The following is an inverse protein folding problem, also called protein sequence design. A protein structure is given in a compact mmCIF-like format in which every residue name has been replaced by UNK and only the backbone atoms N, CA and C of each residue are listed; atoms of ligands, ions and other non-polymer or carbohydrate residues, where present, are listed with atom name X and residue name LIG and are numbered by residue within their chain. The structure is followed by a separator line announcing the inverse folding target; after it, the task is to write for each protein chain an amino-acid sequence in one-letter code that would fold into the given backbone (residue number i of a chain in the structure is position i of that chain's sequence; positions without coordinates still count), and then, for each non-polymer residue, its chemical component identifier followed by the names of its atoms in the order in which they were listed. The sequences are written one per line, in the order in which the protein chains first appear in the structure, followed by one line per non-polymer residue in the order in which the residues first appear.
data_IF_309803377468
#
_entry.id   IF_309803377468
#
_cell.length_a   1.000
_cell.length_b   1.000
_cell.length_c   1.000
_cell.angle_alpha   90.00
_cell.angle_beta   90.00
_cell.angle_gamma   90.00
#
_symmetry.space_group_name_H-M   'P 1'
#
loop_
_entity.id
_entity.type
_entity.pdbx_description
1 polymer ?
#
# COMPACT_ATOMS: atom_id res chain seq x y z
N UNK A 1 -1.10 -6.83 -17.50
CA UNK A 1 -1.29 -7.16 -15.85
C UNK A 1 -0.40 -7.54 -15.02
N UNK A 2 1.10 -6.88 -14.87
CA UNK A 2 1.86 -8.12 -14.44
C UNK A 2 2.78 -7.29 -13.97
N UNK A 3 2.51 -5.95 -14.05
CA UNK A 3 3.74 -4.68 -13.43
C UNK A 3 3.64 -4.88 -11.58
N UNK A 4 2.73 -5.18 -10.73
CA UNK A 4 2.61 -4.81 -9.72
C UNK A 4 2.69 -6.46 -8.15
N UNK A 5 2.54 -7.19 -9.00
CA UNK A 5 2.66 -8.54 -8.37
C UNK A 5 3.36 -8.79 -7.76
N UNK A 6 4.84 -8.74 -7.92
CA UNK A 6 5.88 -8.89 -7.92
C UNK A 6 6.63 -7.81 -7.92
N UNK A 7 6.30 -6.66 -6.94
CA UNK A 7 7.22 -5.60 -6.55
C UNK A 7 8.14 -6.05 -5.48
N UNK A 8 8.98 -6.85 -5.94
CA UNK A 8 10.08 -6.89 -4.31
C UNK A 8 10.31 -5.67 -4.19
N UNK A 9 10.21 -5.42 -3.39
CA UNK A 9 10.20 -4.05 -2.64
C UNK A 9 11.39 -3.25 -2.95
N UNK A 10 11.21 -2.46 -3.82
CA UNK A 10 12.55 -1.38 -3.98
C UNK A 10 12.26 -0.31 -3.19
N UNK A 11 13.16 -0.97 -2.01
CA UNK A 11 14.19 -0.56 -1.27
C UNK A 11 14.90 0.82 -1.53
N UNK A 12 14.14 2.00 -1.49
CA UNK A 12 14.61 2.58 -0.66
C UNK A 12 13.93 4.24 -0.90
N UNK A 13 13.39 4.53 -2.14
CA UNK A 13 13.46 5.97 -2.58
C UNK A 13 12.10 6.60 -2.98
N UNK A 14 11.08 6.33 -3.74
CA UNK A 14 10.24 7.10 -4.51
C UNK A 14 8.71 6.16 -4.49
N UNK A 15 8.55 6.12 -2.97
CA UNK A 15 6.61 5.87 -2.76
C UNK A 15 5.95 6.75 -1.91
N UNK A 16 6.76 7.58 -1.52
CA UNK A 16 5.95 8.92 -0.63
C UNK A 16 5.07 9.81 -1.56
N UNK A 17 5.40 9.47 -3.18
CA UNK A 17 4.36 10.29 -3.58
C UNK A 17 3.89 9.67 -5.08
N UNK A 18 3.85 8.04 -5.09
CA UNK A 18 3.05 7.39 -6.31
C UNK A 18 1.82 7.21 -5.84
N UNK A 19 1.45 7.68 -7.55
CA UNK A 19 -0.15 7.66 -8.18
C UNK A 19 -0.10 5.84 -8.65
N UNK A 20 -1.19 5.19 -7.59
CA UNK A 20 -1.34 4.34 -7.14
C UNK A 20 -2.99 3.84 -7.67
N UNK A 21 -3.42 5.38 -7.84
CA UNK A 21 -5.01 5.17 -8.64
C UNK A 21 -5.33 4.31 -9.47
N UNK A 22 -6.43 3.36 -8.69
CA UNK A 22 -7.14 2.04 -9.32
C UNK A 22 -6.00 0.83 -9.80
N UNK A 23 -5.07 1.09 -9.12
CA UNK A 23 -4.41 -0.01 -9.35
C UNK A 23 -4.71 -1.53 -8.54
N UNK A 24 -4.80 -2.29 -9.29
CA UNK A 24 -5.15 -3.95 -8.91
C UNK A 24 -3.58 -4.38 -8.27
N UNK A 25 -3.49 -4.26 -6.88
CA UNK A 25 -2.90 -4.50 -5.81
C UNK A 25 -3.17 -6.10 -4.98
N UNK A 26 -4.00 -7.07 -5.21
CA UNK A 26 -4.62 -8.09 -5.22
C UNK A 26 -3.60 -9.01 -4.64
N UNK A 27 -3.27 -8.78 -3.83
CA UNK A 27 -2.17 -9.74 -3.10
C UNK A 27 -0.58 -9.40 -3.17
N UNK A 28 -0.49 -7.97 -2.77
CA UNK A 28 0.74 -7.68 -3.27
C UNK A 28 1.25 -7.63 -2.14
N UNK A 29 2.48 -7.31 -1.93
CA UNK A 29 3.66 -7.80 -0.94
C UNK A 29 4.20 -6.01 -0.39
N UNK A 30 4.16 -5.48 0.66
CA UNK A 30 4.46 -4.46 0.61
C UNK A 30 5.23 -3.80 1.87
N UNK A 31 5.81 -5.01 2.57
CA UNK A 31 6.18 -5.55 3.98
C UNK A 31 7.26 -4.40 3.94
N UNK A 32 7.05 -3.41 5.00
CA UNK A 32 8.04 -2.26 5.48
C UNK A 32 8.12 -1.31 4.26
N UNK A 33 6.84 -1.56 3.65
CA UNK A 33 7.17 -0.17 2.64
C UNK A 33 6.75 1.41 3.13
N UNK A 34 7.66 2.33 2.53
CA UNK A 34 7.57 3.67 2.40
C UNK A 34 6.28 4.27 1.78
N UNK A 35 4.78 4.08 2.15
CA UNK A 35 3.88 4.58 1.38
C UNK A 35 3.29 5.39 2.00
N UNK A 36 4.39 6.64 2.48
CA UNK A 36 3.47 7.93 3.36
C UNK A 36 3.25 8.96 2.15
N UNK A 37 1.86 8.92 1.81
CA UNK A 37 1.64 10.62 1.10
C UNK A 37 0.70 9.39 -0.53
N UNK A 38 1.24 8.46 -0.46
CA UNK A 38 1.22 7.73 -1.64
C UNK A 38 -0.82 7.91 -1.89
N UNK A 39 -0.99 8.14 -3.34
CA UNK A 39 -2.11 8.04 -3.79
C UNK A 39 -2.79 6.33 -4.48
N UNK A 40 -3.62 6.21 -3.28
CA UNK A 40 -4.22 4.42 -3.35
C UNK A 40 -5.82 4.81 -3.75
N UNK A 41 -6.21 6.13 -4.29
CA UNK A 41 -8.05 6.12 -4.87
C UNK A 41 -8.28 5.08 -5.58
N UNK A 42 -9.00 4.20 -5.24
CA UNK A 42 -9.82 3.31 -5.88
C UNK A 42 -8.96 2.00 -5.88
N UNK A 43 -7.85 2.31 -5.09
CA UNK A 43 -6.58 0.75 -5.55
C UNK A 43 -7.03 -0.57 -4.80
N UNK A 44 -7.16 -1.86 -5.55
CA UNK A 44 -7.18 -2.95 -5.24
C UNK A 44 -5.85 -3.60 -3.97
N UNK A 45 -6.28 -3.91 -2.87
CA UNK A 45 -5.11 -3.75 -1.94
C UNK A 45 -5.50 -5.20 -1.33
N UNK A 46 -7.23 -5.77 -1.67
CA UNK A 46 -7.42 -7.04 -1.43
C UNK A 46 -6.49 -8.19 -0.96
N UNK A 47 -6.16 -8.79 0.17
CA UNK A 47 -5.31 -10.05 0.56
C UNK A 47 -3.69 -9.07 0.62
N UNK A 48 -3.92 -7.31 0.38
CA UNK A 48 -2.69 -7.61 0.51
C UNK A 48 -1.40 -7.68 1.57
N UNK A 49 -0.59 -7.90 1.62
CA UNK A 49 0.46 -7.55 3.42
C UNK A 49 0.80 -6.83 2.99
N UNK A 50 0.61 -5.62 4.28
CA UNK A 50 1.08 -4.26 4.47
C UNK A 50 1.66 -3.83 5.98
N UNK A 51 2.35 -5.31 6.37
CA UNK A 51 2.72 -5.32 7.68
C UNK A 51 4.05 -4.38 7.85
N UNK A 52 4.43 -3.89 8.52
CA UNK A 52 5.37 -2.82 8.78
C UNK A 52 5.15 -1.51 7.74
N UNK A 53 4.45 -1.58 7.17
CA UNK A 53 4.34 -0.34 5.71
C UNK A 53 3.78 1.03 6.63
N UNK A 54 4.74 1.68 6.31
CA UNK A 54 4.06 3.18 6.56
C UNK A 54 3.24 4.05 5.63
N UNK A 55 1.80 4.07 5.88
CA UNK A 55 0.76 4.41 5.10
C UNK A 55 0.24 5.91 6.01
N UNK A 56 0.99 6.72 6.66
CA UNK A 56 0.78 7.92 6.88
C UNK A 56 0.57 9.41 5.96
N UNK A 57 -0.91 9.64 5.70
CA UNK A 57 -1.13 10.78 5.22
C UNK A 57 -1.34 9.99 3.59
N UNK A 58 -1.42 8.62 3.31
CA UNK A 58 -1.83 7.74 1.85
C UNK A 58 -2.97 7.79 1.94
N UNK A 59 -3.92 8.21 0.16
CA UNK A 59 -5.28 8.32 -0.04
C UNK A 59 -5.65 7.22 -0.21
N UNK A 60 -6.46 6.46 0.91
CA UNK A 60 -6.86 5.30 0.39
C UNK A 60 -8.23 5.22 0.46
N UNK A 61 -9.27 6.23 0.20
CA UNK A 61 -10.50 6.43 -0.51
C UNK A 61 -10.76 5.61 -1.39
N UNK A 62 -11.86 4.70 -1.47
CA UNK A 62 -11.98 3.60 -2.22
C UNK A 62 -11.65 2.31 -2.56
N UNK A 63 -10.44 2.12 -1.76
CA UNK A 63 -9.61 1.41 -1.87
C UNK A 63 -10.01 0.24 -1.31
N UNK A 64 -9.88 -0.88 -2.15
CA UNK A 64 -9.89 -2.30 -1.07
C UNK A 64 -9.26 -2.59 -0.37
N UNK A 65 -9.70 -2.79 0.54
CA UNK A 65 -8.96 -3.43 1.03
C UNK A 65 -9.45 -4.85 2.06
N UNK A 66 -10.06 -5.11 1.58
CA UNK A 66 -10.45 -6.29 2.32
C UNK A 66 -9.60 -7.30 2.43
N UNK A 67 -9.37 -8.15 3.52
CA UNK A 67 -8.70 -8.86 4.32
C UNK A 67 -7.16 -8.61 3.83
N UNK A 68 -6.61 -7.62 3.47
CA UNK A 68 -5.46 -6.65 3.48
C UNK A 68 -4.91 -6.86 5.13
N UNK A 69 -3.90 -7.79 5.32
CA UNK A 69 -2.94 -7.93 6.76
C UNK A 69 -2.17 -6.75 6.99
N UNK A 70 -2.14 -6.60 8.28
CA UNK A 70 -0.78 -5.25 8.66
C UNK A 70 -0.96 -4.67 9.64
N UNK A 71 -0.25 -4.66 10.42
CA UNK A 71 0.22 -4.22 11.75
C UNK A 71 -0.20 -2.63 11.70
N UNK A 72 -0.81 -1.72 11.84
CA UNK A 72 -1.07 -0.61 11.87
C UNK A 72 -1.58 0.05 14.04
N UNK A 73 0.43 -0.23 13.88
CA UNK A 73 0.30 0.48 15.18
C UNK A 73 -0.39 2.24 15.06
N UNK A 74 -2.05 2.25 14.86
CA UNK A 74 -2.39 3.28 15.56
C UNK A 74 -2.14 3.94 16.64
N UNK A 75 -0.93 4.61 16.75
CA UNK A 75 -0.36 5.41 17.70
C UNK A 75 -1.50 6.68 17.98
N UNK A 76 -2.47 6.06 19.18
CA UNK A 76 -3.01 6.93 18.99
C UNK A 76 -2.60 7.49 20.20
N UNK A 77 -2.41 9.09 19.59
CA UNK A 77 -2.51 10.76 20.98
C UNK A 77 -3.87 10.80 21.12
#
# INVERSE_FOLDING_TARGET
MLVVKSMRAFALALVTLACLTGADLFQATFRDAHLRGADLFGASLSNADLRGANLGFAFLREADLLRAIGQYTAHCL
#
